data_IF_551779806561
#
_entry.id   IF_551779806561
#
_cell.length_a   1.000
_cell.length_b   1.000
_cell.length_c   1.000
_cell.angle_alpha   90.00
_cell.angle_beta   90.00
_cell.angle_gamma   90.00
#
_symmetry.space_group_name_H-M   'P 1'
#
loop_
_entity.id
_entity.type
_entity.pdbx_description
1 polymer ?
#
# COMPACT_ATOMS: atom_id res chain seq x y z
N UNK A 1 3.40 -25.74 -17.05
CA UNK A 1 4.03 -24.37 -17.25
C UNK A 1 4.68 -23.66 -16.19
N UNK A 2 5.71 -22.97 -16.47
CA UNK A 2 6.74 -22.83 -15.16
C UNK A 2 5.87 -21.61 -14.52
N UNK A 3 6.01 -21.45 -13.61
CA UNK A 3 5.27 -20.58 -12.03
C UNK A 3 7.02 -19.89 -12.47
N UNK A 4 6.66 -18.22 -13.41
CA UNK A 4 7.65 -17.29 -13.05
C UNK A 4 7.40 -16.95 -11.36
N UNK A 5 8.67 -17.66 -10.55
CA UNK A 5 8.63 -17.24 -9.34
C UNK A 5 8.81 -15.92 -9.33
N UNK A 6 8.06 -15.41 -7.97
CA UNK A 6 8.24 -13.51 -7.46
C UNK A 6 9.77 -13.54 -7.84
N UNK A 7 10.44 -14.30 -7.11
CA UNK A 7 11.98 -13.90 -7.84
C UNK A 7 12.33 -13.05 -9.00
N UNK A 8 11.90 -14.40 -10.24
CA UNK A 8 12.56 -14.16 -11.40
C UNK A 8 11.41 -12.23 -11.70
N UNK A 9 10.27 -11.72 -11.23
CA UNK A 9 9.85 -10.95 -11.52
C UNK A 9 10.24 -9.99 -10.96
N UNK A 10 11.06 -9.89 -9.75
CA UNK A 10 11.41 -9.15 -8.56
C UNK A 10 12.93 -8.69 -9.83
N UNK A 11 13.92 -9.63 -10.35
CA UNK A 11 15.02 -9.47 -10.83
C UNK A 11 14.62 -8.91 -12.03
N UNK A 12 13.64 -9.19 -13.05
CA UNK A 12 13.63 -8.81 -14.22
C UNK A 12 13.61 -7.60 -14.00
N UNK A 13 12.78 -6.78 -13.12
CA UNK A 13 12.29 -5.46 -13.14
C UNK A 13 13.89 -5.05 -12.57
N UNK A 14 14.76 -5.17 -11.80
CA UNK A 14 15.58 -5.01 -11.52
C UNK A 14 17.27 -4.85 -12.24
N UNK A 15 16.85 -5.90 -13.24
CA UNK A 15 18.33 -6.20 -14.63
C UNK A 15 18.11 -5.40 -15.49
N UNK A 16 16.48 -4.78 -15.89
CA UNK A 16 15.93 -3.94 -17.01
C UNK A 16 16.83 -2.21 -16.74
N UNK A 17 17.64 -1.76 -15.69
CA UNK A 17 17.99 -0.43 -15.52
C UNK A 17 16.81 0.40 -15.66
N UNK A 18 15.22 -0.04 -15.73
CA UNK A 18 14.01 0.90 -15.66
C UNK A 18 13.51 1.48 -14.52
N UNK A 19 13.33 2.48 -14.51
CA UNK A 19 12.94 3.21 -13.16
C UNK A 19 11.13 3.23 -13.27
N UNK A 20 10.81 1.92 -13.07
CA UNK A 20 9.30 1.81 -13.10
C UNK A 20 8.80 1.95 -11.95
N UNK A 21 8.11 2.63 -11.60
CA UNK A 21 7.11 2.76 -10.05
C UNK A 21 6.48 1.67 -10.08
N UNK A 22 6.89 1.25 -8.42
CA UNK A 22 5.51 0.14 -8.56
C UNK A 22 4.85 -0.21 -7.51
N UNK A 23 3.95 -0.67 -7.41
CA UNK A 23 3.19 -0.96 -6.25
C UNK A 23 3.63 -2.61 -5.95
N UNK A 24 3.77 -2.70 -5.05
CA UNK A 24 3.63 -4.15 -4.25
C UNK A 24 2.66 -4.72 -3.27
N UNK A 25 1.27 -5.68 -3.04
CA UNK A 25 0.12 -5.88 -2.43
C UNK A 25 0.46 -7.36 -1.83
N UNK A 26 -0.01 -7.74 -0.74
CA UNK A 26 -0.16 -9.05 -0.17
C UNK A 26 0.63 -9.80 -0.48
N UNK A 27 1.46 -11.11 -1.16
CA UNK A 27 2.83 -11.96 -1.13
C UNK A 27 3.18 -11.46 -1.64
N UNK A 28 3.66 -9.90 -2.42
CA UNK A 28 4.87 -9.22 -3.59
C UNK A 28 5.83 -8.62 -1.80
N UNK A 29 4.85 -8.25 -1.19
CA UNK A 29 5.13 -7.58 0.27
C UNK A 29 7.04 -8.45 0.18
N UNK A 30 6.51 -9.67 0.49
CA UNK A 30 7.37 -10.37 1.14
C UNK A 30 8.85 -10.49 0.29
N UNK A 31 8.79 -10.00 -0.99
CA UNK A 31 9.41 -10.29 -1.77
C UNK A 31 10.97 -9.01 -1.60
N UNK A 32 10.45 -8.31 -0.93
CA UNK A 32 11.15 -7.04 -0.38
C UNK A 32 12.58 -7.81 0.57
N UNK A 33 12.03 -8.93 1.31
CA UNK A 33 12.86 -9.36 2.45
C UNK A 33 14.45 -10.19 1.59
N UNK A 34 14.07 -10.45 0.19
CA UNK A 34 15.00 -10.95 -0.54
C UNK A 34 15.80 -10.33 -1.22
N UNK A 35 15.44 -8.79 -1.12
CA UNK A 35 16.27 -7.75 -2.18
C UNK A 35 17.54 -7.37 -0.79
N UNK A 36 18.39 -7.80 -1.33
CA UNK A 36 20.23 -7.59 -1.06
C UNK A 36 20.70 -6.37 -0.95
N UNK A 37 19.81 -5.50 -1.81
CA UNK A 37 20.70 -4.16 -2.24
C UNK A 37 19.47 -3.00 -1.94
N UNK A 38 19.52 -2.07 -1.18
CA UNK A 38 18.94 -0.96 -0.72
C UNK A 38 19.68 0.34 -0.99
N UNK A 39 19.06 1.09 -1.38
CA UNK A 39 17.73 1.55 -2.32
C UNK A 39 17.44 0.93 -3.45
N UNK A 40 15.92 0.91 -3.06
CA UNK A 40 15.81 0.73 -5.04
C UNK A 40 15.82 1.87 -5.64
N UNK A 41 16.19 1.63 -7.15
CA UNK A 41 16.47 3.02 -7.73
C UNK A 41 15.21 3.34 -8.51
N UNK A 42 14.00 3.09 -7.93
CA UNK A 42 12.71 3.73 -8.12
C UNK A 42 11.54 3.65 -6.91
N UNK A 43 10.63 4.72 -7.21
CA UNK A 43 9.32 4.79 -6.63
C UNK A 43 8.82 2.99 -6.21
N UNK A 44 9.00 2.95 -4.60
CA UNK A 44 8.50 1.91 -4.57
C UNK A 44 6.98 2.38 -3.46
N UNK A 45 5.81 1.77 -3.45
CA UNK A 45 4.53 1.66 -3.08
C UNK A 45 4.45 0.36 -2.32
N UNK A 46 4.13 0.13 -0.98
CA UNK A 46 3.54 -1.19 -0.66
C UNK A 46 2.63 -0.61 0.03
N UNK A 47 1.15 -2.10 0.39
CA UNK A 47 0.05 -1.48 0.78
C UNK A 47 -0.25 -2.66 1.65
N UNK A 48 0.61 -3.04 2.46
CA UNK A 48 0.72 -3.83 3.67
C UNK A 48 -0.87 -3.46 4.48
N UNK A 49 -1.71 -4.75 4.69
CA UNK A 49 -2.11 -4.76 6.48
C UNK A 49 -1.21 -4.89 7.14
N UNK A 50 -1.94 -4.81 9.19
CA UNK A 50 -1.15 -4.79 10.04
C UNK A 50 0.08 -6.22 9.88
N UNK A 51 -0.57 -7.63 10.00
CA UNK A 51 0.06 -8.78 9.59
C UNK A 51 1.05 -9.00 8.89
N UNK A 52 0.79 -8.28 7.76
CA UNK A 52 2.03 -8.35 6.20
C UNK A 52 3.50 -7.49 6.78
N UNK A 53 2.59 -6.15 7.54
CA UNK A 53 3.49 -5.15 7.49
C UNK A 53 4.43 -5.74 8.62
N UNK A 54 3.93 -6.62 10.37
CA UNK A 54 4.94 -7.18 11.04
C UNK A 54 5.89 -8.46 10.45
N UNK A 55 5.34 -9.11 9.62
CA UNK A 55 5.79 -10.31 9.15
C UNK A 55 6.99 -9.38 8.25
N UNK A 56 6.94 -8.30 7.35
CA UNK A 56 7.93 -8.11 6.89
C UNK A 56 9.24 -7.43 7.39
N UNK A 57 8.76 -6.69 8.86
CA UNK A 57 10.10 -6.06 9.76
C UNK A 57 10.14 -7.15 10.56
N UNK A 58 9.84 -8.80 10.97
CA UNK A 58 10.31 -9.74 11.66
C UNK A 58 9.62 -9.17 13.18
N UNK A 59 9.12 -9.02 13.19
CA UNK A 59 8.70 -7.81 14.31
C UNK A 59 7.13 -8.04 15.46
N UNK A 60 6.61 -9.13 16.12
CA UNK A 60 5.53 -8.88 16.36
C UNK A 60 5.28 -7.97 17.13
N UNK A 61 4.57 -7.11 16.25
CA UNK A 61 4.42 -5.22 17.17
C UNK A 61 2.64 -4.91 16.62
N UNK A 62 1.92 -4.66 16.81
CA UNK A 62 0.61 -3.51 16.27
C UNK A 62 1.29 -2.12 16.11
N UNK A 63 0.61 -1.50 14.66
CA UNK A 63 1.31 0.05 14.77
C UNK A 63 0.33 0.50 15.16
N UNK A 64 0.10 1.98 15.63
CA UNK A 64 -1.35 2.02 16.43
C UNK A 64 -0.95 3.49 15.92
N UNK A 65 -2.15 3.81 15.36
CA UNK A 65 -2.37 5.64 14.93
C UNK A 65 -2.14 6.15 15.54
N UNK A 66 -2.64 6.23 16.63
CA UNK A 66 -2.69 7.57 18.31
C UNK A 66 -1.34 7.25 19.27
N UNK A 67 -0.33 6.15 19.00
CA UNK A 67 0.45 5.61 19.79
C UNK A 67 2.13 6.63 18.63
N UNK A 68 2.58 7.61 19.64
CA UNK A 68 4.17 8.01 18.72
C UNK A 68 4.90 7.39 18.61
N UNK A 69 5.28 6.44 19.58
CA UNK A 69 6.37 5.39 19.17
C UNK A 69 6.23 4.37 17.75
N UNK A 70 4.82 4.08 17.53
CA UNK A 70 4.45 3.40 16.52
C UNK A 70 4.88 3.94 15.17
N UNK A 71 4.03 5.39 15.18
CA UNK A 71 4.67 6.64 14.33
C UNK A 71 5.70 6.57 13.90
N UNK A 72 6.76 6.73 14.68
CA UNK A 72 8.10 6.57 14.30
C UNK A 72 8.69 5.44 13.80
N UNK A 73 8.76 4.44 14.44
CA UNK A 73 8.76 3.06 14.22
C UNK A 73 8.45 2.97 12.39
N UNK A 74 6.90 3.35 12.26
CA UNK A 74 6.65 3.09 10.68
C UNK A 74 7.67 3.80 9.94
N UNK A 75 7.37 5.23 10.24
CA UNK A 75 8.63 6.52 9.69
C UNK A 75 10.09 5.63 9.37
N UNK A 76 10.89 5.11 10.18
CA UNK A 76 11.91 4.76 10.49
C UNK A 76 12.36 3.53 9.20
N UNK A 77 11.47 2.83 9.31
CA UNK A 77 10.89 1.62 8.30
C UNK A 77 10.81 1.98 6.87
N UNK A 78 9.88 3.22 6.73
CA UNK A 78 9.96 3.47 5.38
C UNK A 78 11.36 3.85 5.01
N UNK A 79 12.13 5.35 5.26
CA UNK A 79 13.00 5.35 5.19
C UNK A 79 13.82 4.63 5.09
N UNK A 80 14.43 3.89 6.27
CA UNK A 80 15.31 2.31 6.09
C UNK A 80 15.27 1.73 4.56
N UNK A 81 14.18 1.45 4.20
CA UNK A 81 14.22 0.70 3.22
C UNK A 81 13.85 1.46 1.95
N UNK A 82 14.04 3.14 2.11
CA UNK A 82 13.37 3.68 0.92
C UNK A 82 12.61 3.27 -0.20
N UNK A 83 10.92 3.20 0.79
CA UNK A 83 9.75 2.88 0.47
C UNK A 83 8.69 4.14 1.11
N UNK A 84 7.29 3.58 -0.01
CA UNK A 84 6.14 4.41 0.64
C UNK A 84 5.57 3.53 1.11
N UNK A 85 4.63 3.39 1.97
CA UNK A 85 3.92 2.61 2.66
C UNK A 85 2.89 3.01 3.62
N UNK A 86 1.32 2.48 2.75
CA UNK A 86 0.60 2.46 2.80
C UNK A 86 -0.24 1.28 3.82
N UNK A 87 -0.10 1.41 5.35
CA UNK A 87 -0.25 0.70 6.72
C UNK A 87 -1.86 0.57 6.62
N UNK A 88 -2.44 -0.22 6.31
CA UNK A 88 -4.37 -0.39 6.31
C UNK A 88 -4.41 -0.93 7.79
N UNK A 89 -5.95 0.02 7.91
CA UNK A 89 -6.48 0.12 9.42
C UNK A 89 -7.89 0.77 9.43
N UNK A 90 -8.38 0.53 10.53
CA UNK A 90 -9.10 1.69 10.83
C UNK A 90 -9.24 3.54 10.44
N UNK A 91 -7.87 3.42 10.73
CA UNK A 91 -7.05 4.57 9.77
C UNK A 91 -6.39 4.03 9.43
N UNK A 92 -6.05 4.67 8.22
CA UNK A 92 -4.76 4.36 7.25
C UNK A 92 -3.43 5.33 7.57
N UNK A 93 -2.39 5.05 8.29
CA UNK A 93 -0.89 5.35 8.01
C UNK A 93 -0.30 5.68 6.92
N UNK A 94 0.24 6.91 6.12
CA UNK A 94 0.72 6.31 5.05
C UNK A 94 2.16 7.40 5.71
N UNK A 95 3.22 6.37 5.04
CA UNK A 95 4.40 7.09 5.11
C UNK A 95 5.29 7.29 4.10
N UNK A 96 6.14 7.97 4.31
CA UNK A 96 7.30 8.20 2.92
C UNK A 96 8.60 7.51 2.99
N UNK A 97 9.27 7.67 1.94
CA UNK A 97 10.53 6.99 2.39
C UNK A 97 11.55 8.33 2.17
N UNK A 98 11.08 9.97 2.60
CA UNK A 98 11.81 10.72 3.42
C UNK A 98 11.40 11.12 4.41
N UNK A 99 10.22 10.11 5.04
CA UNK A 99 10.01 10.23 6.56
C UNK A 99 8.55 11.14 7.32
N UNK A 100 7.99 11.51 6.11
CA UNK A 100 6.47 12.34 6.49
C UNK A 100 5.40 10.94 6.58
N UNK A 101 4.51 11.06 7.66
CA UNK A 101 3.63 10.50 7.42
C UNK A 101 2.57 11.20 7.81
N UNK A 102 1.57 10.56 7.40
CA UNK A 102 0.24 11.27 7.20
C UNK A 102 -0.87 10.08 7.72
N UNK A 103 -1.89 10.48 8.68
CA UNK A 103 -3.05 10.12 8.28
C UNK A 103 -4.66 10.00 7.84
N UNK A 104 -4.92 8.76 6.74
CA UNK A 104 -6.36 8.68 5.84
C UNK A 104 -7.06 7.99 7.14
N UNK A 105 -8.15 8.95 6.95
CA UNK A 105 -9.58 8.66 7.94
C UNK A 105 -10.85 8.36 7.19
N UNK A 106 -10.70 8.43 5.87
CA UNK A 106 -11.95 7.80 4.95
C UNK A 106 -11.94 6.58 4.78
N UNK A 107 -12.95 6.60 4.77
CA UNK A 107 -13.38 4.02 4.68
C UNK A 107 -14.27 4.73 6.22
N UNK A 108 -14.63 3.09 5.67
CA UNK A 108 -15.75 2.56 6.57
C UNK A 108 -15.86 1.31 7.18
N UNK A 109 -16.14 0.30 8.27
CA UNK A 109 -15.85 -0.86 8.44
C UNK A 109 -16.58 -1.76 7.66
N UNK A 110 -17.17 -1.37 6.46
CA UNK A 110 -18.04 -2.17 5.46
C UNK A 110 -17.21 -1.90 4.50
N UNK A 111 -15.37 -2.00 4.27
CA UNK A 111 -14.47 -2.25 3.60
C UNK A 111 -13.60 -3.23 3.81
N UNK A 112 -13.97 -4.09 4.96
CA UNK A 112 -13.33 -5.33 5.17
C UNK A 112 -13.70 -6.12 4.56
N UNK A 113 -14.23 -6.15 3.52
CA UNK A 113 -14.96 -7.37 2.18
C UNK A 113 -13.32 -7.74 1.65
N UNK A 114 -13.34 -8.85 1.18
CA UNK A 114 -12.42 -9.10 0.47
C UNK A 114 -12.03 -8.31 -0.94
N UNK A 115 -11.25 -8.00 -1.48
CA UNK A 115 -10.55 -7.64 -3.13
C UNK A 115 -10.52 -5.63 -2.73
N UNK A 116 -10.84 -5.11 -1.59
CA UNK A 116 -10.78 -3.61 -1.32
C UNK A 116 -9.35 -3.29 -1.60
N UNK A 117 -8.61 -4.05 -0.81
CA UNK A 117 -7.28 -3.42 -0.90
C UNK A 117 -6.84 -4.18 -2.65
N UNK A 118 -7.26 -4.97 -3.24
CA UNK A 118 -7.03 -5.14 -4.50
C UNK A 118 -7.23 -3.55 -5.52
N UNK A 119 -8.11 -2.61 -5.13
CA UNK A 119 -9.31 -1.51 -5.75
C UNK A 119 -7.86 -0.55 -5.06
N UNK A 120 -7.49 -0.64 -3.86
CA UNK A 120 -6.59 0.07 -3.63
C UNK A 120 -5.14 0.19 -4.08
N UNK A 121 -4.62 -0.87 -4.32
CA UNK A 121 -3.36 -1.60 -5.06
C UNK A 121 -3.71 -0.97 -6.82
N UNK A 122 -4.75 -1.02 -7.14
CA UNK A 122 -4.77 -0.62 -8.61
C UNK A 122 -4.42 1.27 -8.86
N UNK A 123 -5.16 1.52 -8.04
CA UNK A 123 -5.65 3.24 -8.09
C UNK A 123 -3.88 3.45 -7.60
N UNK A 124 -3.58 3.04 -6.46
CA UNK A 124 -1.89 3.31 -6.66
C UNK A 124 -0.83 3.09 -7.61
N UNK A 125 -1.21 1.66 -8.29
CA UNK A 125 -0.60 1.74 -9.84
C UNK A 125 -1.32 2.57 -10.59
N UNK A 126 -2.30 3.31 -10.89
CA UNK A 126 -2.68 4.28 -11.85
C UNK A 126 -2.02 5.66 -11.77
N UNK A 127 -2.03 6.06 -10.49
CA UNK A 127 -1.60 7.25 -10.16
C UNK A 127 0.02 7.21 -10.30
N UNK A 128 0.78 6.25 -10.02
CA UNK A 128 1.83 6.25 -10.42
C UNK A 128 2.32 6.20 -11.90
N UNK A 129 1.78 5.91 -13.07
CA UNK A 129 1.29 5.18 -14.07
C UNK A 129 1.41 6.99 -14.90
N UNK A 130 0.60 7.60 -14.01
CA UNK A 130 0.26 9.36 -14.64
C UNK A 130 1.32 9.87 -13.93
N UNK A 131 2.58 9.56 -13.59
CA UNK A 131 3.75 10.42 -13.17
C UNK A 131 3.96 11.13 -11.48
N UNK A 132 2.91 10.76 -10.84
CA UNK A 132 3.04 11.13 -9.55
C UNK A 132 3.83 10.20 -8.65
N UNK A 133 4.58 11.11 -7.77
CA UNK A 133 5.60 10.61 -7.10
C UNK A 133 5.18 9.49 -5.82
N UNK A 134 5.87 8.37 -5.47
CA UNK A 134 5.16 7.21 -5.00
C UNK A 134 4.09 7.88 -3.51
N UNK A 135 4.91 9.04 -2.61
CA UNK A 135 3.59 9.49 -1.39
C UNK A 135 2.59 9.46 -2.20
N UNK A 136 2.45 10.84 -2.93
CA UNK A 136 1.81 11.53 -3.70
C UNK A 136 0.50 10.60 -3.83
N UNK A 137 0.77 9.29 -4.91
CA UNK A 137 0.15 8.32 -5.04
C UNK A 137 -0.49 7.59 -3.79
N UNK A 138 -0.11 7.28 -3.12
CA UNK A 138 -0.19 6.47 -1.94
C UNK A 138 -1.65 7.67 -0.99
N UNK A 139 -1.33 8.66 -0.93
CA UNK A 139 -2.07 9.30 -0.15
C UNK A 139 -3.51 9.40 -1.14
N UNK A 140 -3.07 9.76 -2.20
CA UNK A 140 -4.70 10.18 -3.21
C UNK A 140 -5.41 8.60 -3.32
N UNK A 141 -4.45 7.61 -2.90
CA UNK A 141 -5.16 6.03 -3.55
C UNK A 141 -6.28 5.93 -2.41
N UNK A 142 -5.05 6.37 -0.74
CA UNK A 142 -5.79 5.89 0.23
C UNK A 142 -7.00 6.77 0.49
N UNK A 143 -7.31 7.74 0.07
CA UNK A 143 -8.33 8.92 0.05
C UNK A 143 -9.27 8.62 -1.19
N UNK A 144 -8.73 8.38 -2.50
CA UNK A 144 -10.49 7.61 -3.26
C UNK A 144 -10.80 6.46 -3.33
N UNK A 145 -10.09 5.48 -2.33
CA UNK A 145 -10.71 4.34 -2.08
C UNK A 145 -11.55 4.08 -0.87
N UNK A 146 -11.02 5.47 -0.19
CA UNK A 146 -12.33 5.40 0.97
C UNK A 146 -13.16 6.33 1.12
N UNK A 147 -13.06 7.31 0.07
CA UNK A 147 -14.21 8.05 -0.18
C UNK A 147 -15.17 7.20 -1.30
N UNK A 148 -14.40 6.33 -2.21
CA UNK A 148 -15.32 5.56 -2.94
C UNK A 148 -16.37 4.39 -1.99
N UNK A 149 -14.98 3.78 -0.96
CA UNK A 149 -15.95 3.00 0.15
C UNK A 149 -17.03 3.54 0.71
N UNK A 150 -17.01 4.59 1.19
CA UNK A 150 -17.91 5.82 2.10
C UNK A 150 -19.08 5.90 1.53
N UNK A 151 -19.47 6.01 -0.11
CA UNK A 151 -20.11 6.23 -0.91
C UNK A 151 -20.75 4.44 -1.51
N UNK A 152 -20.38 3.54 -1.51
CA UNK A 152 -20.75 2.56 -2.00
C UNK A 152 -21.39 1.53 -0.51
N UNK A 153 -21.02 2.44 0.53
CA UNK A 153 -21.98 1.57 1.72
C UNK A 153 -23.12 2.82 2.12
N UNK A 154 -22.83 3.74 1.58
CA UNK A 154 -24.71 4.81 1.75
C UNK A 154 -25.50 3.93 1.17
N UNK A 155 -25.21 3.20 -0.43
CA UNK A 155 -25.58 2.48 -1.10
C UNK A 155 -26.45 1.06 -0.66
N UNK A 156 -25.28 0.41 -0.32
CA UNK A 156 -25.27 -1.35 -0.20
C UNK A 156 -25.26 -1.92 1.25
N UNK A 157 -24.71 -0.47 2.04
CA UNK A 157 -24.71 -1.06 3.72
C UNK A 157 -23.51 -1.91 3.70
N UNK A 158 -23.48 -3.08 4.99
CA UNK A 158 -22.57 -4.31 4.98
C UNK A 158 -23.05 -5.26 4.29
N UNK A 159 -23.64 -4.74 2.23
CA UNK A 159 -23.48 -5.47 1.89
C UNK A 159 -22.97 -5.29 0.91
N UNK A 160 -21.89 -4.40 0.86
CA UNK A 160 -21.07 -3.86 -0.31
C UNK A 160 -19.92 -4.93 -0.57
N UNK A 161 -19.08 -4.89 -1.78
CA UNK A 161 -18.37 -5.38 -2.54
C UNK A 161 -17.31 -4.85 -3.05
N UNK A 162 -16.55 -5.25 -3.55
CA UNK A 162 -15.13 -4.08 -4.01
C UNK A 162 -15.08 -3.56 -5.26
N UNK A 163 -16.22 -4.43 -6.20
CA UNK A 163 -17.18 -3.92 -7.56
C UNK A 163 -17.47 -2.88 -7.35
N UNK A 164 -18.36 -2.90 -6.03
CA UNK A 164 -19.03 -1.17 -5.80
C UNK A 164 -17.77 -0.27 -5.41
N UNK A 165 -16.62 -0.29 -4.70
CA UNK A 165 -15.78 0.66 -4.17
C UNK A 165 -15.40 1.09 -5.74
N UNK A 166 -14.67 -0.25 -6.29
CA UNK A 166 -13.97 0.39 -7.47
C UNK A 166 -14.81 1.21 -8.84
N UNK A 167 -15.94 0.79 -8.55
CA UNK A 167 -17.04 1.29 -9.65
C UNK A 167 -17.39 3.08 -9.17
N UNK A 168 -17.55 3.23 -8.00
CA UNK A 168 -17.59 4.38 -7.03
C UNK A 168 -16.34 5.48 -7.01
N UNK A 169 -15.06 4.89 -7.46
CA UNK A 169 -13.91 5.43 -7.74
C UNK A 169 -13.87 6.49 -9.02
N UNK A 170 -15.08 5.94 -10.27
CA UNK A 170 -14.93 6.50 -10.99
C UNK A 170 -15.63 8.19 -11.33
N UNK A 171 -16.69 8.47 -10.22
CA UNK A 171 -17.31 9.84 -9.82
C UNK A 171 -18.40 9.43 -10.49
#
# INVERSE_FOLDING_TARGET
SPHLGLEEISLSVSKQKLHIPTVLDSSAIFALKRIKKFPLDQDVVITPHQNEFTNLVDRDMKIDEDDTQSIILLRSIAMDLHINVVLKGAVDLIASDEGDVVKNRTGNSGMTVGGTGDVLAGIVASLLAQGNPGFVAAQGAAYLTGEAGDMAYKKYGLGLMASDVADDVRG
#
